data_IF_883349994729
#
_entry.id   IF_883349994729
#
_cell.length_a   1.000
_cell.length_b   1.000
_cell.length_c   1.000
_cell.angle_alpha   90.00
_cell.angle_beta   90.00
_cell.angle_gamma   90.00
#
_symmetry.space_group_name_H-M   'P 1'
#
loop_
_entity.id
_entity.type
_entity.pdbx_description
1 polymer ?
#
# COMPACT_ATOMS: atom_id res chain seq x y z
N UNK A 1 65.62 7.71 6.79
CA UNK A 1 66.64 7.21 7.92
C UNK A 1 66.93 6.13 7.88
N UNK A 2 68.34 5.02 7.55
CA UNK A 2 68.06 3.72 7.38
C UNK A 2 67.95 2.51 8.44
N UNK A 3 67.37 1.36 8.27
CA UNK A 3 68.73 0.25 8.83
C UNK A 3 66.96 -0.53 8.97
N UNK A 4 67.26 -2.42 9.08
CA UNK A 4 68.48 -2.62 8.46
C UNK A 4 67.69 -4.28 8.68
N UNK A 5 67.94 -4.82 7.82
CA UNK A 5 67.64 -6.40 7.35
C UNK A 5 68.29 -7.34 8.77
N UNK A 6 67.87 -8.28 8.87
CA UNK A 6 68.55 -9.48 9.71
C UNK A 6 67.77 -10.90 9.60
N UNK A 7 68.23 -11.56 8.58
CA UNK A 7 68.61 -13.22 8.36
C UNK A 7 68.91 -14.08 9.28
N UNK A 8 68.54 -15.36 9.46
CA UNK A 8 69.32 -16.11 9.79
C UNK A 8 68.89 -17.50 9.70
N UNK A 9 69.49 -18.03 9.87
CA UNK A 9 69.92 -19.72 8.62
C UNK A 9 69.11 -20.71 9.92
N UNK A 10 68.85 -21.94 8.94
CA UNK A 10 68.82 -23.31 9.03
C UNK A 10 68.64 -23.90 10.25
N UNK A 11 67.90 -25.00 10.30
CA UNK A 11 68.08 -26.37 11.41
C UNK A 11 67.39 -27.60 10.30
N UNK A 12 68.09 -28.35 10.15
CA UNK A 12 67.95 -29.74 9.70
C UNK A 12 67.00 -30.49 10.91
N UNK A 13 65.69 -31.49 10.73
CA UNK A 13 65.13 -32.06 11.32
C UNK A 13 65.63 -33.23 10.59
N UNK A 14 65.21 -34.31 11.34
CA UNK A 14 65.41 -35.87 10.97
C UNK A 14 63.86 -36.73 10.31
N UNK A 15 64.50 -37.35 9.38
CA UNK A 15 63.14 -38.14 8.91
C UNK A 15 62.48 -39.25 10.29
N UNK A 16 61.21 -38.96 10.55
CA UNK A 16 60.90 -40.31 11.23
C UNK A 16 60.17 -41.54 10.45
N UNK A 17 59.40 -42.65 10.93
CA UNK A 17 59.47 -43.77 9.40
C UNK A 17 57.83 -43.40 9.71
N UNK A 18 57.03 -43.91 8.63
CA UNK A 18 56.18 -44.17 8.16
C UNK A 18 55.25 -45.20 8.55
N UNK A 19 54.18 -44.58 9.53
CA UNK A 19 53.25 -45.75 10.34
C UNK A 19 52.03 -45.96 9.16
N UNK A 20 52.37 -47.00 8.54
CA UNK A 20 51.09 -47.33 7.69
C UNK A 20 49.36 -47.10 8.48
N UNK A 21 48.72 -46.38 7.50
CA UNK A 21 47.36 -45.83 8.02
C UNK A 21 46.40 -47.23 7.71
N UNK A 22 45.97 -47.57 8.32
CA UNK A 22 44.88 -49.01 7.97
C UNK A 22 43.26 -48.01 7.94
N UNK A 23 42.62 -48.27 6.36
CA UNK A 23 41.87 -47.62 6.58
C UNK A 23 40.61 -48.15 6.85
N UNK A 24 40.05 -47.29 7.82
CA UNK A 24 38.48 -47.99 8.17
C UNK A 24 37.43 -47.88 6.96
N UNK A 25 36.86 -48.54 7.60
CA UNK A 25 35.71 -48.83 6.68
C UNK A 25 34.96 -47.56 6.16
N UNK A 26 34.09 -46.92 5.01
CA UNK A 26 33.36 -46.11 4.70
C UNK A 26 32.37 -46.61 5.95
N UNK A 27 32.35 -45.16 6.74
CA UNK A 27 30.44 -45.18 7.04
C UNK A 27 29.55 -45.26 5.81
N UNK A 28 28.31 -46.35 6.24
CA UNK A 28 27.41 -45.91 5.19
C UNK A 28 26.68 -44.85 5.39
N UNK A 29 26.41 -43.65 4.57
CA UNK A 29 25.82 -42.52 4.95
C UNK A 29 24.13 -43.30 5.00
N UNK A 30 23.89 -42.85 6.34
CA UNK A 30 22.29 -42.96 6.32
C UNK A 30 21.85 -41.81 5.74
N UNK A 31 21.43 -42.38 4.58
CA UNK A 31 20.41 -41.45 3.61
C UNK A 31 19.42 -40.70 4.78
N UNK A 32 19.03 -39.40 5.18
CA UNK A 32 18.15 -38.96 5.78
C UNK A 32 16.79 -39.13 5.01
N UNK A 33 15.82 -39.51 5.33
CA UNK A 33 14.59 -39.81 4.96
C UNK A 33 14.06 -38.39 4.39
N UNK A 34 13.30 -38.82 2.94
CA UNK A 34 13.07 -37.53 2.50
C UNK A 34 12.01 -36.50 3.24
N UNK A 35 12.21 -35.05 3.07
CA UNK A 35 11.63 -33.81 3.95
C UNK A 35 10.47 -34.30 3.61
N UNK A 36 9.16 -35.01 5.04
CA UNK A 36 7.82 -34.70 4.83
C UNK A 36 7.34 -33.89 4.04
N UNK A 37 6.28 -33.53 3.39
CA UNK A 37 5.91 -32.45 2.45
C UNK A 37 5.19 -31.61 3.63
N UNK A 38 5.36 -30.54 3.81
CA UNK A 38 4.89 -29.41 4.49
C UNK A 38 3.29 -29.19 4.30
N UNK A 39 2.69 -29.47 5.63
CA UNK A 39 1.02 -29.33 6.05
C UNK A 39 0.85 -28.19 5.13
N UNK A 40 -0.58 -28.76 4.38
CA UNK A 40 -1.42 -27.73 3.27
C UNK A 40 -1.69 -26.18 4.51
N UNK A 41 -1.49 -24.87 4.05
CA UNK A 41 -1.91 -23.98 4.69
C UNK A 41 -3.01 -23.90 5.37
N UNK A 42 -2.78 -23.69 6.44
CA UNK A 42 -4.23 -23.64 7.77
C UNK A 42 -4.80 -22.57 7.34
N UNK A 43 -5.64 -22.70 7.41
CA UNK A 43 -6.29 -20.77 7.03
C UNK A 43 -7.68 -20.88 8.32
N UNK A 44 -7.33 -20.34 9.27
CA UNK A 44 -8.18 -20.00 10.66
C UNK A 44 -8.61 -19.16 10.08
N UNK A 45 -10.23 -19.31 10.52
CA UNK A 45 -11.10 -18.56 10.25
C UNK A 45 -12.14 -18.05 11.48
N UNK A 46 -12.64 -16.52 11.69
CA UNK A 46 -13.49 -16.39 12.61
C UNK A 46 -14.40 -15.26 12.41
N UNK A 47 -15.22 -15.61 12.96
CA UNK A 47 -16.78 -14.30 12.58
C UNK A 47 -16.57 -13.69 13.53
N UNK A 48 -16.89 -12.18 13.07
CA UNK A 48 -17.90 -11.03 13.82
C UNK A 48 -18.73 -10.45 13.29
N UNK A 49 -19.68 -10.24 14.12
CA UNK A 49 -21.64 -10.26 14.45
C UNK A 49 -21.82 -9.01 15.56
N UNK A 50 -22.28 -7.94 15.46
CA UNK A 50 -21.97 -7.07 16.17
C UNK A 50 -23.60 -7.41 17.21
N UNK A 51 -24.86 -8.17 16.86
CA UNK A 51 -25.43 -8.64 17.79
C UNK A 51 -25.53 -9.82 18.32
N UNK A 52 -23.78 -11.02 18.41
CA UNK A 52 -23.47 -11.67 19.04
C UNK A 52 -23.58 -12.64 18.73
N UNK A 53 -24.19 -13.10 17.24
CA UNK A 53 -24.03 -14.49 16.50
C UNK A 53 -22.68 -14.81 16.09
N UNK A 54 -21.64 -14.34 16.17
CA UNK A 54 -20.42 -14.77 16.01
C UNK A 54 -19.82 -14.86 16.89
N UNK A 55 -17.70 -15.28 16.66
CA UNK A 55 -17.16 -15.64 17.49
C UNK A 55 -16.77 -14.21 18.55
N UNK A 56 -16.48 -13.53 17.74
CA UNK A 56 -16.30 -11.88 18.62
C UNK A 56 -17.69 -10.88 18.35
N UNK A 57 -17.84 -9.11 18.66
CA UNK A 57 -18.61 -8.45 19.11
C UNK A 57 -17.75 -7.67 17.74
N UNK A 58 -16.82 -7.20 18.04
CA UNK A 58 -15.65 -6.35 17.04
C UNK A 58 -14.92 -6.84 16.40
N UNK A 59 -14.66 -6.21 15.34
CA UNK A 59 -13.25 -6.27 14.56
C UNK A 59 -12.12 -6.33 15.27
N UNK A 60 -11.84 -5.34 16.23
CA UNK A 60 -10.80 -5.61 17.24
C UNK A 60 -10.34 -6.77 17.62
N UNK A 61 -11.44 -7.05 18.37
CA UNK A 61 -11.45 -8.50 19.12
C UNK A 61 -10.74 -9.50 18.48
N UNK A 62 -11.30 -9.34 17.14
CA UNK A 62 -11.27 -10.93 16.60
C UNK A 62 -9.71 -10.34 16.30
N UNK A 63 -9.36 -9.31 15.52
CA UNK A 63 -7.93 -9.02 15.31
C UNK A 63 -6.87 -9.55 15.85
N UNK A 64 -7.16 -9.11 17.53
CA UNK A 64 -6.26 -9.03 18.91
C UNK A 64 -6.37 -10.71 18.93
N UNK A 65 -7.36 -11.62 18.61
CA UNK A 65 -7.20 -12.82 19.19
C UNK A 65 -6.84 -13.85 17.70
N UNK A 66 -6.45 -12.94 16.66
CA UNK A 66 -5.87 -13.78 15.43
C UNK A 66 -4.53 -14.12 16.00
N UNK A 67 -3.82 -15.09 15.62
CA UNK A 67 -2.17 -15.78 15.79
C UNK A 67 -1.07 -14.23 15.59
N UNK A 68 -0.56 -13.95 16.39
CA UNK A 68 0.70 -13.11 16.14
C UNK A 68 2.25 -13.66 15.31
N UNK A 69 2.38 -13.11 14.29
CA UNK A 69 3.62 -13.65 13.13
C UNK A 69 3.21 -14.71 12.47
N UNK A 70 1.50 -14.95 12.11
CA UNK A 70 1.21 -15.86 11.31
C UNK A 70 1.81 -16.10 9.74
N UNK A 71 2.36 -17.35 9.97
CA UNK A 71 2.73 -17.79 7.80
C UNK A 71 1.39 -18.36 7.35
N UNK A 72 0.45 -18.04 8.20
CA UNK A 72 -0.96 -18.68 7.28
C UNK A 72 -2.39 -17.61 7.45
N UNK A 73 -2.84 -17.75 6.43
CA UNK A 73 -3.83 -16.76 6.26
C UNK A 73 -4.94 -17.09 7.29
N UNK A 74 -5.17 -16.06 8.01
CA UNK A 74 -6.39 -15.73 9.38
C UNK A 74 -7.28 -14.79 8.66
N UNK A 75 -8.85 -15.31 8.59
CA UNK A 75 -9.97 -14.99 7.82
C UNK A 75 -10.85 -14.52 8.38
N UNK A 76 -10.74 -13.15 8.93
CA UNK A 76 -12.00 -12.70 9.60
C UNK A 76 -13.69 -12.39 8.74
N UNK A 77 -14.21 -13.20 9.04
CA UNK A 77 -15.60 -12.83 8.45
C UNK A 77 -16.48 -11.73 8.78
N UNK A 78 -17.01 -10.79 8.09
CA UNK A 78 -17.53 -9.53 9.05
C UNK A 78 -18.97 -9.83 8.44
N UNK A 79 -20.06 -9.83 9.27
CA UNK A 79 -21.10 -9.76 9.24
C UNK A 79 -21.96 -8.51 8.88
N UNK A 80 -23.24 -8.12 8.32
CA UNK A 80 -23.28 -6.73 7.96
C UNK A 80 -24.06 -6.09 9.25
N UNK A 81 -23.48 -4.58 9.34
CA UNK A 81 -23.41 -3.90 10.21
C UNK A 81 -22.42 -2.67 10.04
N UNK A 82 -22.83 -1.91 11.65
CA UNK A 82 -22.27 -0.48 11.09
C UNK A 82 -21.19 -0.68 12.71
N UNK A 83 -19.86 -0.95 12.40
CA UNK A 83 -18.56 -0.97 13.14
C UNK A 83 -18.16 0.42 13.93
N UNK A 84 -18.56 0.82 14.85
CA UNK A 84 -18.23 1.98 15.25
C UNK A 84 -17.13 2.15 15.98
N UNK A 85 -15.85 1.77 15.59
CA UNK A 85 -14.34 1.65 16.41
C UNK A 85 -13.17 1.92 15.53
N UNK A 86 -12.27 2.28 16.29
CA UNK A 86 -10.81 3.01 15.74
C UNK A 86 -9.72 1.28 15.64
N UNK A 87 -10.13 0.70 14.39
CA UNK A 87 -9.81 -0.40 14.29
C UNK A 87 -8.15 -0.20 14.28
N UNK A 88 -7.20 -0.86 14.47
CA UNK A 88 -5.42 -1.15 14.37
C UNK A 88 -5.74 -2.73 14.26
N UNK A 89 -4.80 -2.96 12.88
CA UNK A 89 -3.92 -4.13 12.64
C UNK A 89 -2.72 -3.69 13.01
N UNK A 90 -2.04 -4.45 13.99
CA UNK A 90 -1.03 -4.17 14.17
C UNK A 90 0.19 -4.93 13.48
N UNK A 91 1.39 -4.09 13.31
CA UNK A 91 2.71 -5.00 12.40
C UNK A 91 2.95 -6.44 12.51
N UNK A 92 2.46 -6.94 13.81
CA UNK A 92 2.92 -8.47 14.08
C UNK A 92 1.58 -9.17 13.81
N UNK A 93 0.37 -8.84 13.36
CA UNK A 93 -0.48 -9.49 12.64
C UNK A 93 -0.43 -9.68 11.24
N UNK A 94 0.19 -10.60 11.32
CA UNK A 94 0.83 -10.79 9.17
C UNK A 94 -0.54 -11.73 8.85
N UNK A 95 -0.67 -11.35 7.81
CA UNK A 95 -1.43 -12.60 6.77
C UNK A 95 -2.81 -12.49 7.16
N UNK A 96 -3.18 -11.53 7.87
CA UNK A 96 -4.85 -11.01 8.30
C UNK A 96 -5.66 -11.02 6.89
N UNK A 97 -6.45 -11.75 6.42
CA UNK A 97 -8.34 -11.30 6.00
C UNK A 97 -9.28 -10.37 6.40
N UNK A 98 -9.65 -9.70 6.12
CA UNK A 98 -11.00 -9.12 6.32
C UNK A 98 -11.93 -9.28 5.44
N UNK A 99 -13.73 -9.47 5.58
CA UNK A 99 -13.83 -10.26 4.56
C UNK A 99 -15.37 -9.50 4.85
N UNK A 100 -15.94 -8.83 4.47
CA UNK A 100 -17.25 -8.61 4.54
C UNK A 100 -18.24 -9.00 3.09
N UNK A 101 -19.43 -9.09 3.68
CA UNK A 101 -20.68 -9.70 3.03
C UNK A 101 -20.42 -8.85 1.84
N UNK A 102 -20.97 -7.60 2.01
CA UNK A 102 -21.32 -6.68 0.89
C UNK A 102 -21.10 -5.04 1.83
N UNK A 103 -20.11 -4.95 1.20
CA UNK A 103 -18.87 -3.03 1.25
C UNK A 103 -20.49 -1.97 1.58
N UNK A 104 -21.31 -2.34 1.19
CA UNK A 104 -22.88 -1.32 1.56
C UNK A 104 -22.97 -1.69 2.63
N UNK A 105 -23.19 -2.43 3.81
CA UNK A 105 -23.44 -3.17 4.88
C UNK A 105 -22.60 -3.33 5.63
N UNK A 106 -21.35 -3.53 5.30
CA UNK A 106 -20.69 -4.04 5.84
C UNK A 106 -19.52 -2.90 6.32
N UNK A 107 -19.61 -2.19 7.42
CA UNK A 107 -18.94 -0.39 7.25
C UNK A 107 -18.07 0.11 8.75
N UNK A 108 -16.88 0.24 8.46
CA UNK A 108 -16.09 0.54 9.80
C UNK A 108 -15.89 2.00 9.40
N UNK A 109 -16.66 2.66 10.88
CA UNK A 109 -16.79 3.67 10.97
C UNK A 109 -16.34 4.66 12.70
N UNK A 110 -15.96 5.88 12.30
CA UNK A 110 -15.41 7.00 13.06
C UNK A 110 -15.24 8.45 12.73
N UNK A 111 -14.96 9.43 13.55
CA UNK A 111 -15.19 10.92 13.56
C UNK A 111 -14.13 11.50 13.93
N UNK A 112 -12.91 10.64 14.41
CA UNK A 112 -11.85 11.65 14.99
C UNK A 112 -11.68 12.48 13.59
N UNK A 113 -10.45 13.94 13.83
CA UNK A 113 -10.34 14.77 12.95
C UNK A 113 -8.88 15.75 13.32
N UNK A 114 -8.41 16.56 12.44
CA UNK A 114 -7.49 17.17 13.42
C UNK A 114 -7.93 18.41 13.94
N UNK A 115 -7.67 18.17 15.80
CA UNK A 115 -7.89 19.62 15.94
C UNK A 115 -9.42 19.12 16.70
N UNK A 116 -10.12 17.91 16.68
CA UNK A 116 -10.77 17.52 17.48
C UNK A 116 -10.74 18.13 18.58
N UNK A 117 -11.61 17.76 19.95
CA UNK A 117 -11.49 18.16 21.30
C UNK A 117 -10.37 16.84 22.22
N UNK A 118 -10.48 15.55 21.51
CA UNK A 118 -9.71 14.89 21.81
C UNK A 118 -7.86 15.13 21.44
N UNK A 119 -7.88 16.02 20.80
CA UNK A 119 -6.04 16.67 19.95
C UNK A 119 -5.81 15.52 19.08
N UNK A 120 -6.17 15.32 18.29
CA UNK A 120 -5.93 14.13 17.36
C UNK A 120 -5.47 15.12 15.94
N UNK A 121 -4.38 14.66 15.66
CA UNK A 121 -4.04 15.23 14.13
C UNK A 121 -3.94 14.06 12.98
N UNK A 122 -3.31 14.66 11.94
CA UNK A 122 -3.96 13.83 10.78
C UNK A 122 -3.26 11.99 10.37
N UNK A 123 -1.92 12.11 11.88
CA UNK A 123 -2.07 10.91 11.58
C UNK A 123 -2.10 10.10 13.08
N UNK A 124 -3.14 10.33 13.70
CA UNK A 124 -4.03 10.11 14.56
C UNK A 124 -5.34 10.19 14.59
N UNK A 125 -5.89 10.71 13.30
CA UNK A 125 -7.45 10.63 13.13
C UNK A 125 -7.88 9.19 12.41
N UNK A 126 -7.40 8.52 11.71
CA UNK A 126 -7.76 7.47 11.21
C UNK A 126 -8.76 6.82 12.16
N UNK A 127 -9.83 6.41 11.08
CA UNK A 127 -10.91 5.24 11.64
C UNK A 127 -10.19 3.82 11.28
N UNK A 128 -9.23 3.25 10.23
CA UNK A 128 -8.19 2.38 10.68
C UNK A 128 -7.41 2.50 10.08
N UNK A 129 -6.40 2.06 10.93
CA UNK A 129 -4.62 1.31 10.83
C UNK A 129 -4.51 0.29 10.56
N UNK A 130 -3.59 -0.12 9.62
CA UNK A 130 -3.19 -1.24 9.32
C UNK A 130 -1.58 -1.00 8.96
N UNK A 131 -0.66 -1.71 9.82
CA UNK A 131 0.28 -1.87 9.92
C UNK A 131 0.74 -3.17 9.28
N UNK A 132 0.07 -4.04 9.55
CA UNK A 132 0.48 -5.91 9.20
C UNK A 132 0.74 -5.92 7.39
N UNK A 133 1.72 -6.86 7.68
CA UNK A 133 2.45 -7.23 6.38
C UNK A 133 1.33 -8.14 5.88
N UNK A 134 0.98 -8.47 4.37
CA UNK A 134 0.40 -9.12 3.52
C UNK A 134 -1.06 -9.17 3.98
N UNK A 135 -1.70 -8.08 4.60
CA UNK A 135 -2.93 -7.68 4.77
C UNK A 135 -3.73 -7.86 3.28
N UNK A 136 -5.11 -8.31 3.70
CA UNK A 136 -5.83 -8.60 2.83
C UNK A 136 -7.21 -7.77 3.47
N UNK A 137 -8.21 -6.81 2.50
CA UNK A 137 -9.85 -6.88 2.68
C UNK A 137 -10.74 -6.84 1.74
N UNK A 138 -11.37 -7.13 1.76
CA UNK A 138 -12.59 -7.09 1.04
C UNK A 138 -14.08 -7.23 1.13
N UNK A 139 -14.49 -6.37 0.16
CA UNK A 139 -16.28 -5.83 0.41
C UNK A 139 -16.68 -5.72 1.74
N UNK A 140 -15.30 -4.25 1.95
CA UNK A 140 -15.81 -3.71 3.76
C UNK A 140 -15.90 -2.15 2.97
N UNK A 141 -16.83 -1.48 3.55
CA UNK A 141 -16.07 0.12 3.72
C UNK A 141 -15.74 0.86 4.97
N UNK A 142 -14.77 1.59 4.81
CA UNK A 142 -13.35 2.54 5.87
C UNK A 142 -14.22 3.66 5.68
N UNK A 143 -14.70 4.25 6.62
CA UNK A 143 -15.32 5.12 6.66
C UNK A 143 -14.92 6.25 8.03
N UNK A 144 -14.90 7.63 7.33
CA UNK A 144 -14.32 8.76 8.19
C UNK A 144 -15.52 10.11 8.48
N UNK A 145 -16.38 9.91 9.23
CA UNK A 145 -17.74 10.42 9.72
C UNK A 145 -17.96 11.86 10.12
N UNK A 146 -16.31 12.42 10.06
CA UNK A 146 -16.11 13.90 10.82
C UNK A 146 -16.84 14.63 9.39
N UNK A 147 -17.17 14.65 8.63
CA UNK A 147 -17.64 15.82 7.57
C UNK A 147 -16.63 16.53 6.98
N UNK A 148 -16.82 17.69 6.42
CA UNK A 148 -15.58 18.77 5.85
C UNK A 148 -15.12 19.79 6.68
N UNK A 149 -14.57 18.81 7.81
CA UNK A 149 -14.07 19.79 8.87
C UNK A 149 -12.98 20.11 9.13
N UNK A 150 -11.54 19.34 8.10
CA UNK A 150 -10.37 19.17 8.06
C UNK A 150 -9.79 17.75 7.86
N UNK A 151 -8.66 17.33 7.87
CA UNK A 151 -8.20 16.14 7.95
C UNK A 151 -8.52 15.46 9.00
N UNK A 152 -8.97 14.36 8.42
CA UNK A 152 -9.95 13.13 8.67
C UNK A 152 -10.03 11.84 7.82
N UNK A 153 -8.79 11.21 8.42
CA UNK A 153 -8.90 9.89 7.87
C UNK A 153 -9.52 8.45 7.91
N UNK A 154 -9.91 8.16 6.94
CA UNK A 154 -10.59 6.57 6.93
C UNK A 154 -9.88 5.31 7.20
N UNK A 155 -8.87 5.79 6.14
CA UNK A 155 -8.18 4.54 6.04
C UNK A 155 -6.88 4.75 6.14
N UNK A 156 -5.57 4.41 6.73
CA UNK A 156 -4.32 4.59 7.24
C UNK A 156 -3.83 2.98 6.83
N UNK A 157 -2.70 3.14 6.19
CA UNK A 157 -1.98 1.92 5.70
C UNK A 157 -0.41 2.07 5.62
N UNK A 158 0.16 1.47 6.69
CA UNK A 158 1.88 1.57 6.48
C UNK A 158 2.20 0.27 6.06
N UNK A 159 1.10 -1.41 6.25
CA UNK A 159 1.86 -2.45 5.57
C UNK A 159 2.25 -2.83 4.38
N UNK A 160 3.20 -3.31 4.02
CA UNK A 160 3.87 -4.09 2.86
C UNK A 160 3.12 -5.05 2.50
N UNK A 161 2.93 -4.93 0.85
CA UNK A 161 2.22 -5.82 0.58
C UNK A 161 0.40 -5.90 1.13
N UNK A 162 -0.34 -4.97 1.36
CA UNK A 162 -1.23 -5.11 1.70
C UNK A 162 -2.67 -4.70 0.17
N UNK A 163 -3.63 -5.51 0.12
CA UNK A 163 -4.60 -5.75 -1.02
C UNK A 163 -5.98 -5.21 -0.43
N UNK A 164 -6.72 -4.47 -1.42
CA UNK A 164 -7.52 -4.05 -0.92
C UNK A 164 -8.90 -4.77 -2.18
N UNK A 165 -9.54 -4.86 -1.79
CA UNK A 165 -10.41 -5.44 -2.76
C UNK A 165 -12.00 -4.96 -3.20
N UNK A 166 -12.65 -4.72 -4.10
CA UNK A 166 -13.92 -3.83 -3.88
C UNK A 166 -14.71 -3.84 -2.49
N UNK A 167 -13.67 -3.06 -2.21
CA UNK A 167 -13.79 -1.79 -0.80
C UNK A 167 -14.24 -0.47 -0.98
N UNK A 168 -14.79 0.40 0.21
CA UNK A 168 -15.23 1.47 0.11
C UNK A 168 -14.60 2.40 0.94
N UNK A 169 -13.88 3.43 0.34
CA UNK A 169 -13.15 4.51 1.52
C UNK A 169 -13.82 6.01 1.39
N UNK A 170 -14.55 5.84 2.35
CA UNK A 170 -15.59 7.11 2.46
C UNK A 170 -14.80 8.36 3.17
N UNK A 171 -14.98 9.57 3.02
CA UNK A 171 -15.08 11.09 3.54
C UNK A 171 -14.60 12.09 3.18
N UNK A 172 -13.32 13.40 3.27
CA UNK A 172 -13.62 14.49 3.01
C UNK A 172 -12.29 14.64 2.42
N UNK A 173 -11.55 15.60 3.25
CA UNK A 173 -9.95 15.59 3.55
C UNK A 173 -9.13 14.63 4.12
N UNK A 174 -8.39 14.07 2.97
CA UNK A 174 -7.55 13.22 3.59
C UNK A 174 -8.14 11.82 3.76
N UNK A 175 -9.02 11.28 3.00
CA UNK A 175 -9.67 10.01 3.15
C UNK A 175 -9.08 8.84 3.49
N UNK A 176 -7.89 8.48 2.56
CA UNK A 176 -6.82 7.54 2.28
C UNK A 176 -5.39 8.04 2.06
N UNK A 177 -4.69 7.10 3.22
CA UNK A 177 -3.78 7.28 3.66
C UNK A 177 -2.39 5.96 3.07
N UNK A 178 -2.06 6.27 2.18
CA UNK A 178 -0.96 4.97 1.73
C UNK A 178 0.26 5.46 2.44
N UNK A 179 0.67 4.98 3.32
CA UNK A 179 1.87 6.02 4.05
C UNK A 179 3.04 4.86 3.72
N UNK A 180 4.23 5.15 4.34
CA UNK A 180 5.81 4.50 4.70
C UNK A 180 6.32 4.13 3.21
N UNK A 181 7.29 4.78 3.15
CA UNK A 181 8.94 4.55 1.95
C UNK A 181 8.79 2.64 1.92
N UNK A 182 8.58 2.54 0.46
CA UNK A 182 8.78 1.04 0.58
C UNK A 182 7.45 -0.05 0.94
N UNK A 183 6.58 0.47 1.65
CA UNK A 183 5.15 -0.11 1.27
C UNK A 183 4.80 0.08 -0.44
N UNK A 184 4.19 -1.37 -0.59
CA UNK A 184 3.36 -1.66 -1.38
C UNK A 184 2.52 -2.37 -1.70
N UNK A 185 0.94 -1.08 -2.13
CA UNK A 185 -0.25 -1.53 -2.20
C UNK A 185 -1.07 -1.40 -3.31
N UNK A 186 -1.95 -2.32 -3.22
CA UNK A 186 -2.86 -2.07 -4.65
C UNK A 186 -3.88 -2.45 -3.84
N UNK A 187 -5.21 -1.82 -4.88
CA UNK A 187 -6.75 -1.46 -4.59
C UNK A 187 -6.86 -1.53 -5.93
N UNK A 188 -7.99 -2.72 -5.81
CA UNK A 188 -8.63 -2.97 -7.10
C UNK A 188 -10.28 -3.19 -7.11
N UNK A 189 -10.98 -2.79 -8.16
CA UNK A 189 -12.47 -2.50 -8.18
C UNK A 189 -12.73 -1.86 -6.98
N UNK A 190 -12.24 -0.81 -6.37
CA UNK A 190 -12.70 0.41 -4.92
C UNK A 190 -13.03 1.54 -5.54
N UNK A 191 -14.12 2.01 -4.61
CA UNK A 191 -14.79 3.24 -4.56
C UNK A 191 -14.04 4.31 -3.61
N UNK A 192 -13.17 5.40 -4.07
CA UNK A 192 -12.61 6.20 -3.05
C UNK A 192 -13.75 7.50 -3.34
N UNK A 193 -13.55 8.14 -2.44
CA UNK A 193 -14.71 9.65 -2.43
C UNK A 193 -13.87 10.36 -1.27
N UNK A 194 -14.08 11.53 -1.78
CA UNK A 194 -13.25 12.64 -0.96
C UNK A 194 -13.75 14.10 -1.26
N UNK A 195 -12.32 14.83 -0.41
CA UNK A 195 -12.84 16.33 -0.85
C UNK A 195 -11.42 17.09 -1.55
N UNK A 196 -10.63 17.28 -0.83
CA UNK A 196 -8.95 18.00 -0.36
C UNK A 196 -8.05 16.52 -0.44
N UNK A 197 -7.06 16.38 -1.38
CA UNK A 197 -5.75 15.49 -1.24
C UNK A 197 -6.31 13.77 -0.54
N UNK A 198 -7.51 13.77 -1.08
CA UNK A 198 -7.96 12.29 -0.33
C UNK A 198 -7.45 10.54 -0.52
N UNK A 199 -6.45 10.88 -1.55
CA UNK A 199 -5.72 10.25 -1.41
C UNK A 199 -3.67 10.58 -1.12
N UNK A 200 -3.61 10.25 -0.52
CA UNK A 200 -2.52 11.14 0.23
C UNK A 200 -0.90 10.14 0.38
N UNK A 201 -0.38 10.53 0.40
CA UNK A 201 1.18 9.38 1.30
C UNK A 201 2.37 9.19 0.57
N UNK A 202 3.10 8.59 0.61
CA UNK A 202 4.87 8.02 0.65
C UNK A 202 4.32 6.59 -0.54
N UNK A 203 3.61 5.91 0.12
CA UNK A 203 3.78 4.59 -0.15
C UNK A 203 4.01 3.81 -1.94
N UNK A 204 4.15 3.19 -2.67
CA UNK A 204 4.00 2.46 -3.82
C UNK A 204 2.59 1.94 -4.14
N UNK A 205 1.67 2.77 -4.13
CA UNK A 205 0.09 1.88 -4.15
C UNK A 205 -0.33 2.48 -6.13
N UNK A 206 -0.80 0.93 -6.18
CA UNK A 206 -2.02 0.97 -7.08
C UNK A 206 -3.35 0.47 -6.90
N UNK A 207 -4.03 1.95 -7.95
CA UNK A 207 -5.54 1.78 -8.40
C UNK A 207 -5.58 1.11 -9.01
N UNK A 208 -6.69 -0.13 -9.81
CA UNK A 208 -6.87 -0.84 -10.46
C UNK A 208 -8.50 -0.66 -10.58
N UNK A 209 -8.86 -0.58 -12.02
CA UNK A 209 -10.53 -0.04 -11.85
C UNK A 209 -11.20 0.24 -10.93
N UNK A 210 -10.73 1.31 -10.38
CA UNK A 210 -11.16 2.54 -9.16
C UNK A 210 -12.18 3.18 -10.11
N UNK A 211 -13.13 3.51 -8.89
CA UNK A 211 -14.03 4.59 -8.78
C UNK A 211 -13.10 5.81 -8.01
N UNK A 212 -12.88 6.94 -8.96
CA UNK A 212 -12.61 7.92 -7.70
C UNK A 212 -12.69 9.53 -7.85
N UNK A 213 -13.97 9.49 -6.47
CA UNK A 213 -14.82 10.60 -6.81
C UNK A 213 -14.65 11.95 -5.89
N UNK A 214 -14.73 13.11 -6.15
CA UNK A 214 -14.46 14.03 -6.19
C UNK A 214 -15.90 14.83 -5.78
N UNK A 215 -15.93 15.38 -4.25
CA UNK A 215 -16.81 15.88 -3.21
C UNK A 215 -17.08 17.50 -3.85
N UNK A 216 -15.60 18.17 -4.05
CA UNK A 216 -16.03 19.56 -4.34
C UNK A 216 -14.46 19.85 -5.23
N UNK A 217 -14.11 21.05 -6.20
CA UNK A 217 -13.37 21.61 -6.12
C UNK A 217 -12.17 21.77 -5.40
N UNK A 218 -11.25 20.76 -5.80
CA UNK A 218 -9.60 20.44 -4.86
C UNK A 218 -8.93 19.62 -6.16
N UNK A 219 -8.45 18.94 -4.99
CA UNK A 219 -6.93 18.07 -5.70
C UNK A 219 -7.36 16.42 -4.87
N UNK A 220 -7.25 15.83 -6.05
CA UNK A 220 -7.36 13.89 -5.68
C UNK A 220 -6.09 13.82 -5.17
N UNK A 221 -4.75 13.82 -5.54
CA UNK A 221 -3.84 12.77 -5.27
C UNK A 221 -2.83 14.10 -4.04
N UNK A 222 -2.01 13.35 -3.82
CA UNK A 222 -1.25 14.36 -3.10
C UNK A 222 0.19 13.53 -2.45
N UNK A 223 0.73 13.36 -3.33
CA UNK A 223 1.79 12.10 -3.20
C UNK A 223 3.01 12.55 -2.60
N UNK A 224 4.07 11.91 -1.87
CA UNK A 224 4.64 12.09 -1.08
C UNK A 224 6.23 11.07 -1.19
N UNK A 225 6.11 10.83 -2.75
CA UNK A 225 6.89 9.97 -3.26
C UNK A 225 8.85 10.33 -3.00
N UNK A 226 9.40 9.47 -2.66
CA UNK A 226 10.43 9.99 -2.57
C UNK A 226 11.49 9.56 -3.69
N UNK A 227 12.62 10.96 -3.95
CA UNK A 227 13.89 10.22 -4.55
C UNK A 227 14.03 8.73 -5.27
N UNK A 228 14.31 8.05 -4.24
CA UNK A 228 14.53 7.09 -3.83
C UNK A 228 13.45 5.84 -4.68
N UNK A 229 12.38 6.02 -4.59
CA UNK A 229 11.41 5.35 -5.11
C UNK A 229 11.18 5.91 -6.60
N UNK A 230 11.22 4.16 -7.18
CA UNK A 230 11.19 4.33 -8.69
C UNK A 230 9.68 4.50 -8.93
N UNK A 231 8.51 4.03 -7.82
CA UNK A 231 7.22 4.53 -8.49
C UNK A 231 6.35 5.04 -7.09
N UNK A 232 5.05 5.65 -7.56
CA UNK A 232 4.19 6.50 -6.50
C UNK A 232 2.96 6.06 -6.86
N UNK A 233 2.28 6.72 -6.70
CA UNK A 233 0.73 6.24 -6.86
C UNK A 233 0.36 6.31 -8.75
N UNK A 234 -0.23 4.73 -8.89
CA UNK A 234 -0.81 4.35 -10.11
C UNK A 234 -2.15 3.95 -10.34
N UNK A 235 -2.58 4.78 -11.27
CA UNK A 235 -4.12 5.06 -11.73
C UNK A 235 -3.97 4.16 -12.87
N UNK A 236 -5.18 3.14 -12.91
CA UNK A 236 -5.08 2.49 -13.54
C UNK A 236 -6.78 2.07 -14.49
N UNK A 237 -6.44 2.13 -15.54
CA UNK A 237 -8.09 1.96 -16.09
C UNK A 237 -9.44 2.23 -15.20
N UNK A 238 -8.96 3.33 -14.09
CA UNK A 238 -10.02 4.18 -13.55
C UNK A 238 -10.90 5.34 -13.95
N UNK A 239 -12.17 5.57 -13.41
CA UNK A 239 -12.85 6.32 -13.89
C UNK A 239 -13.14 7.49 -12.48
N UNK A 240 -12.97 8.15 -13.09
CA UNK A 240 -12.84 9.56 -12.18
C UNK A 240 -14.37 10.45 -12.44
N UNK A 241 -14.97 10.20 -11.23
CA UNK A 241 -16.38 10.97 -11.15
C UNK A 241 -16.52 11.88 -10.40
N UNK A 242 -17.65 12.97 -10.09
CA UNK A 242 -17.76 13.91 -9.22
C UNK A 242 -18.83 14.15 -8.93
N UNK A 243 -19.14 14.69 -7.51
CA UNK A 243 -20.55 15.39 -7.00
C UNK A 243 -20.96 16.44 -7.77
N UNK A 244 -21.93 17.04 -7.58
CA UNK A 244 -22.52 18.42 -8.78
C UNK A 244 -22.12 19.72 -8.24
N UNK A 245 -21.17 19.30 -7.15
CA UNK A 245 -20.41 20.31 -6.23
C UNK A 245 -19.23 20.61 -6.93
N UNK A 246 -18.49 20.02 -7.62
CA UNK A 246 -17.30 19.56 -8.18
C UNK A 246 -16.75 19.78 -9.45
N UNK A 247 -16.46 20.71 -10.14
CA UNK A 247 -16.20 21.65 -11.42
C UNK A 247 -14.79 22.12 -11.77
N UNK A 248 -14.14 21.88 -11.12
CA UNK A 248 -12.68 22.38 -10.87
C UNK A 248 -11.70 21.73 -10.42
N UNK A 249 -11.69 20.46 -10.60
CA UNK A 249 -10.41 19.52 -9.79
C UNK A 249 -9.01 19.22 -10.35
N UNK A 250 -8.39 19.48 -9.61
CA UNK A 250 -6.98 18.78 -10.31
C UNK A 250 -6.31 17.39 -10.40
N UNK A 251 -5.76 16.34 -10.74
CA UNK A 251 -5.40 15.30 -10.83
C UNK A 251 -4.90 14.67 -9.96
N UNK A 252 -3.57 16.21 -9.42
CA UNK A 252 -3.07 16.15 -7.73
C UNK A 252 -2.21 17.16 -7.74
N UNK A 253 -1.22 17.49 -7.19
CA UNK A 253 -0.07 17.82 -6.46
C UNK A 253 0.47 17.44 -5.96
N UNK A 254 2.10 18.05 -5.78
CA UNK A 254 3.44 17.39 -5.13
C UNK A 254 3.28 18.17 -3.82
N UNK A 255 3.10 16.89 -2.71
CA UNK A 255 2.94 17.06 -1.41
C UNK A 255 4.59 17.15 -0.85
N UNK A 256 5.17 16.14 -1.72
CA UNK A 256 6.78 16.56 -1.67
C UNK A 256 7.63 16.72 -2.69
N UNK A 257 9.24 16.93 -2.76
CA UNK A 257 9.70 17.21 -4.32
C UNK A 257 9.86 16.34 -5.30
N UNK A 258 9.83 14.70 -4.53
CA UNK A 258 10.04 13.87 -5.86
C UNK A 258 8.74 13.02 -6.15
N UNK A 259 7.62 13.86 -5.97
CA UNK A 259 6.13 13.11 -5.70
C UNK A 259 5.90 12.73 -7.38
N UNK A 260 5.33 11.48 -7.42
CA UNK A 260 4.72 10.36 -8.40
C UNK A 260 3.93 9.92 -8.37
N UNK A 261 3.08 10.80 -9.36
CA UNK A 261 1.52 10.03 -9.95
C UNK A 261 1.50 9.93 -11.24
N UNK A 262 1.05 8.59 -11.95
CA UNK A 262 0.88 8.25 -13.29
C UNK A 262 -0.61 7.53 -13.45
N UNK A 263 -1.54 8.27 -14.39
CA UNK A 263 -2.66 7.79 -14.94
C UNK A 263 -2.95 7.00 -16.11
N UNK A 264 -2.66 5.75 -16.38
CA UNK A 264 -2.81 4.95 -17.06
C UNK A 264 -4.24 4.55 -17.84
N UNK A 265 -4.67 4.86 -18.43
CA UNK A 265 -6.39 4.70 -19.46
C UNK A 265 -7.29 4.65 -18.84
N UNK A 266 -7.18 5.71 -17.97
CA UNK A 266 -8.19 6.56 -17.03
C UNK A 266 -9.51 7.12 -17.87
N UNK A 267 -10.72 7.23 -17.41
CA UNK A 267 -11.60 7.96 -17.94
C UNK A 267 -12.33 9.05 -16.91
N UNK A 268 -11.93 10.32 -17.30
CA UNK A 268 -11.78 11.49 -16.64
C UNK A 268 -13.08 12.69 -16.90
N UNK A 269 -13.95 12.63 -16.13
CA UNK A 269 -14.98 13.30 -15.66
C UNK A 269 -14.18 14.31 -16.52
N UNK A 270 -15.66 15.57 -16.87
CA UNK A 270 -15.68 16.89 -16.92
C UNK A 270 -15.30 17.74 -16.11
N UNK A 271 -15.42 17.13 -14.68
CA UNK A 271 -14.80 18.03 -13.17
C UNK A 271 -13.32 18.36 -13.37
N UNK A 272 -12.74 18.27 -14.51
CA UNK A 272 -10.84 17.85 -14.14
C UNK A 272 -10.48 18.82 -15.05
N UNK A 273 -9.89 19.48 -14.47
CA UNK A 273 -9.06 21.22 -15.38
C UNK A 273 -8.44 20.88 -16.58
N UNK A 274 -8.39 21.42 -17.30
CA UNK A 274 -7.67 21.11 -18.45
C UNK A 274 -5.92 21.55 -18.08
N UNK A 275 -5.20 21.83 -17.22
CA UNK A 275 -3.94 22.19 -16.59
C UNK A 275 -3.73 20.68 -15.97
N UNK A 276 -4.72 19.96 -15.57
CA UNK A 276 -5.07 18.80 -14.68
C UNK A 276 -3.67 18.62 -13.26
N UNK A 277 -2.78 19.23 -13.45
CA UNK A 277 -1.60 19.48 -12.27
C UNK A 277 -1.84 20.63 -11.30
N UNK A 278 -1.16 20.98 -10.24
CA UNK A 278 -0.96 21.99 -9.71
C UNK A 278 0.66 21.70 -8.73
N UNK A 279 1.48 22.85 -8.77
CA UNK A 279 3.03 22.47 -8.72
C UNK A 279 3.31 22.66 -6.55
N UNK A 280 2.01 22.65 -5.81
CA UNK A 280 1.52 23.25 -4.63
C UNK A 280 2.32 24.56 -4.42
N UNK A 281 2.26 25.47 -5.30
CA UNK A 281 2.59 27.20 -4.69
C UNK A 281 4.61 26.46 -5.41
N UNK A 282 5.00 25.78 -5.22
CA UNK A 282 6.10 25.67 -5.36
C UNK A 282 6.75 25.16 -7.01
N UNK A 283 7.30 26.16 -7.78
CA UNK A 283 8.37 26.07 -8.99
C UNK A 283 9.47 25.08 -9.05
N UNK A 284 9.62 24.26 -7.77
CA UNK A 284 11.02 23.76 -8.00
C UNK A 284 10.23 22.02 -8.02
N UNK A 285 9.15 21.91 -7.58
CA UNK A 285 8.30 20.90 -7.67
C UNK A 285 8.33 20.28 -8.76
N UNK A 286 8.27 21.40 -9.96
CA UNK A 286 7.71 20.95 -11.33
C UNK A 286 9.16 20.18 -12.17
N UNK A 287 10.54 20.71 -11.20
CA UNK A 287 12.15 19.94 -11.74
C UNK A 287 11.50 18.48 -11.43
N UNK A 288 11.28 18.15 -10.44
CA UNK A 288 11.55 17.34 -9.67
C UNK A 288 10.46 15.70 -9.44
N UNK A 289 8.85 16.48 -9.95
CA UNK A 289 7.89 15.64 -9.49
C UNK A 289 7.51 14.92 -11.14
N UNK A 290 7.11 13.70 -10.73
CA UNK A 290 6.74 12.82 -12.05
C UNK A 290 5.39 13.12 -12.33
N UNK A 291 4.71 13.61 -12.76
CA UNK A 291 2.96 13.53 -12.75
C UNK A 291 3.01 13.32 -14.54
N UNK A 292 2.37 12.30 -14.48
CA UNK A 292 1.68 12.02 -16.41
C UNK A 292 0.90 11.43 -16.20
N UNK A 293 0.62 11.22 -17.16
CA UNK A 293 -0.58 10.41 -18.46
C UNK A 293 -0.16 9.48 -19.07
N UNK A 294 -1.10 8.55 -19.17
CA UNK A 294 -1.57 7.82 -21.01
C UNK A 294 -2.64 7.33 -21.30
N UNK A 295 -2.72 7.69 -22.75
CA UNK A 295 -4.55 7.44 -23.00
C UNK A 295 -5.51 7.30 -22.42
N UNK A 296 -5.52 8.58 -21.52
CA UNK A 296 -6.80 9.15 -20.85
C UNK A 296 -7.75 9.42 -21.82
N UNK A 297 -8.76 9.05 -21.58
CA UNK A 297 -10.18 9.22 -22.13
C UNK A 297 -11.63 10.13 -21.27
N UNK A 298 -12.46 10.49 -22.39
CA UNK A 298 -13.44 11.22 -21.43
C UNK A 298 -13.16 12.71 -21.45
N UNK A 299 -14.26 13.45 -21.10
CA UNK A 299 -14.06 15.14 -21.41
C UNK A 299 -13.26 15.78 -20.79
N UNK A 300 -13.03 15.19 -19.72
CA UNK A 300 -11.92 15.78 -18.51
C UNK A 300 -10.22 15.92 -19.08
N UNK A 301 -9.90 14.61 -20.25
CA UNK A 301 -9.10 14.47 -20.69
C UNK A 301 -8.38 15.30 -21.96
N UNK A 302 -7.70 16.24 -21.15
CA UNK A 302 -7.31 17.42 -22.34
C UNK A 302 -5.88 17.57 -22.73
N UNK A 303 -4.89 16.65 -22.94
CA UNK A 303 -3.44 16.54 -23.03
C UNK A 303 -2.66 17.37 -23.58
N UNK A 304 -3.53 18.18 -24.52
CA UNK A 304 -2.67 19.42 -25.26
C UNK A 304 -2.94 20.38 -24.34
N UNK A 305 -3.47 20.98 -22.83
CA UNK A 305 -3.85 21.75 -22.14
C UNK A 305 -3.29 21.36 -20.90
N UNK A 306 -2.55 20.22 -20.46
CA UNK A 306 -1.80 20.10 -19.79
C UNK A 306 -0.66 21.10 -19.26
N UNK A 307 -0.54 21.47 -17.98
CA UNK A 307 1.25 22.08 -17.23
C UNK A 307 2.12 21.65 -18.66
N UNK A 308 3.05 22.37 -18.45
CA UNK A 308 4.29 22.05 -19.45
C UNK A 308 5.07 20.63 -18.56
N UNK A 309 5.33 20.88 -17.45
CA UNK A 309 5.66 19.92 -16.78
C UNK A 309 5.43 18.84 -16.47
N UNK A 310 4.26 18.40 -16.94
CA UNK A 310 3.82 17.28 -17.03
C UNK A 310 3.85 16.30 -18.37
N UNK A 311 3.60 14.93 -18.13
CA UNK A 311 4.32 14.22 -19.23
C UNK A 311 3.41 13.13 -19.81
N UNK A 312 2.80 13.28 -21.32
CA UNK A 312 2.44 12.39 -22.09
C UNK A 312 2.97 10.95 -22.09
N UNK A 313 2.79 10.08 -21.48
CA UNK A 313 3.78 8.67 -21.67
C UNK A 313 3.72 8.32 -23.35
N UNK A 314 5.00 8.07 -24.00
CA UNK A 314 4.64 6.86 -25.15
C UNK A 314 4.44 5.54 -24.46
N UNK A 315 3.68 5.10 -25.55
CA UNK A 315 3.63 3.22 -25.58
C UNK A 315 4.64 2.07 -24.82
N UNK A 316 6.01 3.23 -25.11
CA UNK A 316 7.46 2.40 -24.60
C UNK A 316 7.19 2.72 -23.13
N UNK A 317 7.44 3.69 -22.78
CA UNK A 317 7.09 4.26 -21.55
C UNK A 317 6.16 3.67 -20.33
N UNK A 318 4.83 3.71 -21.35
CA UNK A 318 3.60 3.18 -19.89
C UNK A 318 3.98 1.56 -20.02
N UNK A 319 5.09 0.78 -20.79
CA UNK A 319 5.44 -0.38 -20.52
C UNK A 319 6.36 -0.55 -19.38
N UNK A 320 6.45 -0.03 -18.75
CA UNK A 320 6.97 -0.15 -17.57
C UNK A 320 6.41 -0.01 -16.03
N UNK A 321 5.05 0.29 -16.28
CA UNK A 321 4.03 0.76 -15.56
C UNK A 321 2.89 -0.67 -15.42
N UNK A 322 3.67 -2.24 -15.33
CA UNK A 322 3.46 -3.44 -15.15
C UNK A 322 3.11 -3.64 -13.71
N UNK A 323 2.74 -4.55 -13.26
CA UNK A 323 2.48 -4.83 -11.54
C UNK A 323 3.23 -5.52 -11.66
N UNK A 324 3.94 -6.66 -12.12
CA UNK A 324 5.27 -7.15 -11.84
C UNK A 324 6.55 -5.98 -11.76
N UNK A 325 6.57 -4.94 -12.46
CA UNK A 325 7.48 -3.77 -12.64
C UNK A 325 7.25 -3.22 -11.16
N UNK A 326 6.07 -2.89 -10.90
CA UNK A 326 5.78 -1.70 -9.40
C UNK A 326 6.15 -2.29 -8.39
N UNK A 327 6.04 -4.16 -8.32
CA UNK A 327 5.85 -4.27 -7.05
C UNK A 327 6.98 -5.55 -7.13
N UNK A 328 7.52 -5.19 -8.37
CA UNK A 328 8.89 -6.28 -8.19
C UNK A 328 9.84 -5.32 -7.11
N UNK A 329 11.27 -6.00 -7.25
CA UNK A 329 12.00 -5.54 -6.11
C UNK A 329 12.32 -6.89 -5.22
N UNK A 330 13.60 -6.95 -3.91
CA UNK A 330 13.42 -7.77 -3.55
C UNK A 330 12.82 -9.11 -3.25
N UNK A 331 11.97 -8.86 -3.23
CA UNK A 331 10.74 -10.15 -3.62
C UNK A 331 9.89 -10.03 -4.27
N UNK A 332 9.25 -10.67 -5.71
CA UNK A 332 8.26 -10.39 -6.41
C UNK A 332 7.03 -10.42 -5.61
N UNK A 333 6.25 -10.08 -5.56
CA UNK A 333 4.68 -9.48 -5.35
C UNK A 333 3.63 -9.50 -5.65
N UNK A 334 2.51 -10.65 -6.14
CA UNK A 334 1.31 -10.59 -7.25
C UNK A 334 -0.23 -10.40 -6.51
N UNK A 335 -0.62 -9.26 -6.23
CA UNK A 335 -1.46 -9.27 -5.33
C UNK A 335 -3.23 -10.03 -5.96
N UNK A 336 -2.85 -10.26 -7.30
CA UNK A 336 -3.83 -11.03 -7.79
C UNK A 336 -4.07 -12.47 -7.64
N UNK A 337 -2.74 -13.40 -6.79
CA UNK A 337 -2.62 -14.33 -7.19
C UNK A 337 -3.65 -14.82 -5.71
#
# INVERSE_FOLDING_TARGET
MRFRYFFWAGALLPLAPALAQTSAPAAAGLGMPPARPAPPPQVLRMTVAPDGSGDYRTIQEAVNASRDLSQVTVTILIKPGTYREKLVVPAHKTHVTLVGEDARTTIITGADHTGDAAGHNTYSSQTVLVQATDFTAENLTFENAAGPVGQAVALHVDGDRATFRRCRMLGNQDTLFPAVEGSRQYYQDCYIEGTTDFIFGTATAVFDRCEIRSKRNSYIAAAATTERQAYGFVFRDCRLTADTAAHKVFLGRPWRPHARTVYLRCELGAHILPAGWDNWRDAANERTATYAEYKSTGPGAAPAARVPWSHQLSAQEAKRYTLARIFGGTTTWQPLE
#
